data_IF_339113206949
#
_entry.id   IF_339113206949
#
_cell.length_a   1.000
_cell.length_b   1.000
_cell.length_c   1.000
_cell.angle_alpha   90.00
_cell.angle_beta   90.00
_cell.angle_gamma   90.00
#
_symmetry.space_group_name_H-M   'P 1'
#
loop_
_entity.id
_entity.type
_entity.pdbx_description
1 polymer ?
#
# COMPACT_ATOMS: atom_id res chain seq x y z
N UNK A 1 -30.04 18.09 8.40
CA UNK A 1 -28.74 19.00 8.84
C UNK A 1 -27.66 18.61 8.59
N UNK A 2 -27.16 18.33 7.85
CA UNK A 2 -25.56 17.86 7.59
C UNK A 2 -24.86 17.44 6.93
N UNK A 3 -25.09 17.41 5.26
CA UNK A 3 -24.32 16.83 4.55
C UNK A 3 -23.39 17.42 3.57
N UNK A 4 -24.07 19.01 3.44
CA UNK A 4 -23.21 19.80 2.66
C UNK A 4 -21.96 20.85 3.59
N UNK A 5 -21.94 20.73 5.02
CA UNK A 5 -21.28 21.23 6.47
C UNK A 5 -19.88 20.17 6.16
N UNK A 6 -20.32 18.84 6.31
CA UNK A 6 -19.62 17.96 6.54
C UNK A 6 -18.63 17.78 5.47
N UNK A 7 -18.96 18.08 3.86
CA UNK A 7 -18.04 17.90 2.56
C UNK A 7 -17.22 19.52 3.05
N UNK A 8 -17.75 20.20 2.60
CA UNK A 8 -16.78 21.84 3.06
C UNK A 8 -15.73 21.68 4.24
N UNK A 9 -16.01 21.02 5.29
CA UNK A 9 -14.84 20.51 6.12
C UNK A 9 -14.03 19.69 5.42
N UNK A 10 -14.09 18.36 5.29
CA UNK A 10 -13.82 17.12 4.43
C UNK A 10 -12.65 17.65 3.32
N UNK A 11 -13.26 18.37 2.24
CA UNK A 11 -12.64 19.34 1.05
C UNK A 11 -11.40 19.93 1.57
N UNK A 12 -11.95 20.82 2.44
CA UNK A 12 -11.03 22.21 2.66
C UNK A 12 -9.63 21.05 3.86
N UNK A 13 -10.18 20.14 4.41
CA UNK A 13 -8.79 19.51 5.27
C UNK A 13 -7.76 18.56 4.27
N UNK A 14 -8.81 18.44 2.84
CA UNK A 14 -7.61 17.63 2.08
C UNK A 14 -7.00 18.54 1.28
N UNK A 15 -7.63 20.00 0.75
CA UNK A 15 -6.96 21.11 0.12
C UNK A 15 -5.59 21.77 0.76
N UNK A 16 -6.10 21.30 2.15
CA UNK A 16 -4.80 22.29 3.05
C UNK A 16 -3.83 21.00 3.23
N UNK A 17 -3.93 19.37 3.19
CA UNK A 17 -2.85 18.59 3.00
C UNK A 17 -2.23 18.54 1.71
N UNK A 18 -2.96 19.28 0.57
CA UNK A 18 -2.53 18.84 -0.78
C UNK A 18 -1.65 20.28 -1.19
N UNK A 19 -1.87 21.53 -0.16
CA UNK A 19 -0.84 22.98 -0.52
C UNK A 19 0.10 22.36 0.18
N UNK A 20 0.27 21.90 1.55
CA UNK A 20 1.53 21.74 1.99
C UNK A 20 2.65 20.91 1.06
N UNK A 21 2.04 19.49 0.83
CA UNK A 21 2.66 18.24 -0.13
C UNK A 21 3.08 18.82 -1.11
N UNK A 22 2.48 20.10 -1.90
CA UNK A 22 2.75 20.77 -3.08
C UNK A 22 3.94 21.29 -2.99
N UNK A 23 3.81 22.36 -1.83
CA UNK A 23 4.86 22.82 -1.42
C UNK A 23 5.79 22.33 -1.00
N UNK A 24 6.14 21.24 -0.03
CA UNK A 24 6.45 20.63 -0.12
C UNK A 24 8.08 19.47 -0.68
N UNK A 25 7.11 19.62 -2.21
CA UNK A 25 7.62 18.66 -3.54
C UNK A 25 8.23 19.83 -3.92
N UNK A 26 7.76 21.03 -4.21
CA UNK A 26 8.47 22.18 -4.85
C UNK A 26 9.68 22.91 -4.05
N UNK A 27 9.55 22.83 -2.52
CA UNK A 27 11.28 22.86 -1.95
C UNK A 27 12.30 21.85 -2.32
N UNK A 28 11.51 20.61 -2.52
CA UNK A 28 12.61 19.23 -2.52
C UNK A 28 12.89 19.55 -4.17
N UNK A 29 12.22 20.32 -4.93
CA UNK A 29 12.94 20.35 -6.30
C UNK A 29 13.70 22.04 -6.32
N UNK A 30 13.55 22.85 -5.62
CA UNK A 30 14.09 23.87 -5.32
C UNK A 30 15.43 23.53 -4.48
N UNK A 31 15.85 22.71 -3.90
CA UNK A 31 17.39 22.21 -3.61
C UNK A 31 18.06 21.15 -4.22
N UNK A 32 17.74 20.94 -5.15
CA UNK A 32 18.89 20.45 -5.92
C UNK A 32 19.74 19.71 -5.69
N UNK A 33 19.01 18.30 -4.65
CA UNK A 33 20.10 17.25 -4.35
C UNK A 33 19.77 15.97 -5.01
N UNK A 34 19.80 15.59 -6.45
CA UNK A 34 19.46 14.02 -6.83
C UNK A 34 20.71 13.03 -6.51
N UNK A 35 20.57 13.00 -5.33
CA UNK A 35 21.46 11.63 -5.18
C UNK A 35 20.94 10.74 -3.66
N UNK A 36 20.02 10.87 -3.65
CA UNK A 36 19.04 9.80 -2.71
C UNK A 36 18.14 8.73 -3.42
N UNK A 37 18.33 8.29 -4.40
CA UNK A 37 17.34 7.62 -5.04
C UNK A 37 17.59 6.04 -5.53
N UNK A 38 18.85 5.73 -5.13
CA UNK A 38 19.31 4.10 -5.59
C UNK A 38 19.66 3.64 -4.31
N UNK A 39 19.14 3.60 -3.36
CA UNK A 39 19.06 2.42 -2.20
C UNK A 39 18.32 2.07 -1.50
N UNK A 40 17.18 1.21 -3.01
CA UNK A 40 16.47 0.18 -2.02
C UNK A 40 15.80 -0.16 -4.03
N UNK A 41 16.66 -1.36 -3.92
CA UNK A 41 16.57 -2.49 -5.19
C UNK A 41 17.18 -3.19 -5.46
N UNK A 42 17.62 -4.46 -4.38
CA UNK A 42 18.45 -5.73 -5.12
C UNK A 42 19.44 -6.40 -4.52
N UNK A 43 19.10 -7.10 -3.44
CA UNK A 43 19.87 -8.49 -4.19
C UNK A 43 19.14 -9.49 -3.00
N UNK A 44 19.06 -10.82 -3.99
CA UNK A 44 18.13 -11.89 -3.17
C UNK A 44 19.45 -13.09 -2.62
N UNK A 45 19.02 -13.59 -1.92
CA UNK A 45 19.35 -14.96 -1.35
C UNK A 45 20.63 -15.45 -1.18
N UNK A 46 20.95 -15.52 -0.54
CA UNK A 46 21.83 -17.18 0.30
C UNK A 46 22.55 -17.13 1.75
N UNK A 47 22.03 -18.76 1.94
CA UNK A 47 22.22 -19.72 3.09
C UNK A 47 23.51 -19.78 3.87
N UNK A 48 23.90 -19.15 5.17
CA UNK A 48 24.82 -20.27 5.93
C UNK A 48 26.46 -19.32 5.96
N UNK A 49 26.63 -19.08 6.84
CA UNK A 49 28.18 -19.62 7.98
C UNK A 49 27.85 -18.75 9.17
N UNK A 50 28.09 -19.76 10.05
CA UNK A 50 28.34 -19.05 11.85
C UNK A 50 29.92 -18.38 11.63
N UNK A 51 29.51 -17.45 12.21
CA UNK A 51 30.80 -17.20 13.55
C UNK A 51 30.15 -16.35 14.65
N UNK A 52 30.53 -16.80 15.86
CA UNK A 52 29.82 -15.92 17.11
C UNK A 52 31.23 -15.12 16.93
N UNK A 53 31.13 -14.04 18.21
CA UNK A 53 31.97 -12.99 18.91
C UNK A 53 31.59 -12.74 20.16
N UNK A 54 32.24 -12.97 21.45
CA UNK A 54 31.97 -13.27 22.74
C UNK A 54 32.12 -11.59 23.10
N UNK A 55 31.74 -11.74 24.41
CA UNK A 55 31.48 -10.34 25.00
C UNK A 55 33.03 -9.87 25.66
N UNK A 56 33.71 -8.84 25.74
CA UNK A 56 35.21 -8.99 26.61
C UNK A 56 35.92 -7.73 26.53
N UNK A 57 35.97 -7.19 27.47
CA UNK A 57 36.64 -5.60 27.81
C UNK A 57 35.95 -4.39 27.63
N UNK A 58 35.49 -4.23 28.74
CA UNK A 58 35.04 -2.78 29.01
C UNK A 58 36.17 -2.33 29.34
N UNK A 59 36.29 -0.97 28.94
CA UNK A 59 37.11 0.40 29.96
C UNK A 59 38.17 1.39 28.42
N UNK A 60 37.89 2.31 28.79
CA UNK A 60 38.39 3.31 29.54
C UNK A 60 37.67 4.64 29.42
N UNK A 61 37.64 5.92 29.90
CA UNK A 61 38.37 7.30 30.28
C UNK A 61 37.02 8.18 29.66
N UNK A 62 36.84 9.03 30.35
CA UNK A 62 36.88 9.85 31.68
C UNK A 62 36.22 10.54 32.12
N UNK A 63 36.19 11.16 33.12
CA UNK A 63 36.09 12.40 34.37
C UNK A 63 35.63 13.44 33.97
N UNK A 64 34.22 14.18 34.81
CA UNK A 64 34.82 15.11 35.98
C UNK A 64 34.12 14.90 37.28
N UNK A 65 34.73 14.96 38.17
CA UNK A 65 34.78 15.44 39.44
C UNK A 65 35.76 16.62 40.13
N UNK A 66 35.05 17.42 40.61
CA UNK A 66 35.20 17.90 42.05
C UNK A 66 34.40 18.46 43.09
N UNK A 67 34.47 17.62 44.27
CA UNK A 67 33.45 17.87 45.23
C UNK A 67 34.22 18.92 46.26
N UNK A 68 32.66 19.75 46.81
CA UNK A 68 33.23 20.35 48.03
C UNK A 68 31.83 20.65 48.85
N UNK A 69 31.67 19.65 50.15
CA UNK A 69 30.73 20.01 50.77
C UNK A 69 30.11 21.01 51.69
N UNK A 70 29.16 21.04 51.96
CA UNK A 70 28.83 21.79 52.81
C UNK A 70 26.72 22.44 53.65
N UNK A 71 26.52 21.34 53.98
CA UNK A 71 25.35 21.64 55.24
C UNK A 71 24.23 22.30 54.74
N UNK A 72 23.13 22.02 54.77
CA UNK A 72 22.17 22.68 55.79
C UNK A 72 20.55 22.71 55.40
N UNK A 73 19.35 21.61 56.16
CA UNK A 73 18.13 22.07 56.62
C UNK A 73 17.43 22.66 55.23
N UNK A 74 16.27 21.81 54.66
CA UNK A 74 14.83 22.62 54.16
C UNK A 74 13.85 21.47 53.65
N UNK A 75 12.91 20.49 54.15
CA UNK A 75 11.45 20.27 53.73
C UNK A 75 11.63 19.37 52.94
N UNK A 76 10.22 18.27 52.60
CA UNK A 76 10.05 17.22 51.46
C UNK A 76 8.74 18.49 50.88
N UNK A 77 8.17 17.88 49.88
CA UNK A 77 6.26 18.01 49.36
C UNK A 77 7.01 18.00 47.68
N UNK A 78 5.90 17.01 46.99
CA UNK A 78 4.95 17.53 45.82
C UNK A 78 5.93 17.25 44.95
N UNK A 79 6.19 15.75 44.25
CA UNK A 79 6.38 15.71 42.67
C UNK A 79 5.50 14.54 42.73
N UNK A 80 4.34 14.67 43.01
CA UNK A 80 3.33 13.43 42.55
C UNK A 80 2.20 13.53 41.14
N UNK A 81 2.31 14.96 40.83
CA UNK A 81 1.10 15.57 40.25
C UNK A 81 0.91 15.80 38.65
N UNK A 82 2.39 15.44 37.94
CA UNK A 82 2.65 15.71 36.64
C UNK A 82 1.82 14.23 35.73
N UNK A 83 2.52 13.16 36.20
CA UNK A 83 2.44 12.04 35.32
C UNK A 83 1.05 12.20 34.61
N UNK A 84 -0.39 11.96 35.54
CA UNK A 84 -1.58 12.08 35.05
C UNK A 84 -2.37 12.94 33.94
N UNK A 85 -1.64 13.92 34.31
CA UNK A 85 -2.23 14.97 33.39
C UNK A 85 -1.61 15.27 31.55
N UNK A 86 -0.91 14.71 31.60
CA UNK A 86 0.26 14.18 30.16
C UNK A 86 -0.34 13.13 29.46
N UNK A 87 -0.85 12.26 30.34
CA UNK A 87 -1.16 10.98 29.26
C UNK A 87 -2.95 11.48 28.87
N UNK A 88 -3.31 11.95 29.57
CA UNK A 88 -4.89 12.57 29.11
C UNK A 88 -4.89 13.36 27.70
N UNK A 89 -3.94 14.59 27.84
CA UNK A 89 -4.47 15.31 27.05
C UNK A 89 -3.62 13.94 25.43
N UNK A 90 -3.01 13.38 25.67
CA UNK A 90 -2.22 12.10 24.75
C UNK A 90 -3.51 11.63 23.82
N UNK A 91 -4.12 10.74 24.95
CA UNK A 91 -5.56 10.06 25.04
C UNK A 91 -6.80 10.75 24.03
N UNK A 92 -7.12 12.13 24.57
CA UNK A 92 -7.89 12.72 23.80
C UNK A 92 -7.57 13.51 22.46
N UNK A 93 -6.15 13.69 22.19
CA UNK A 93 -5.77 13.79 20.54
C UNK A 93 -5.42 12.45 19.82
N UNK A 94 -5.24 11.43 20.34
CA UNK A 94 -5.56 10.02 19.95
C UNK A 94 -6.95 10.20 19.20
N UNK A 95 -8.11 10.07 20.28
CA UNK A 95 -9.36 9.66 19.79
C UNK A 95 -9.64 10.52 18.78
N UNK A 96 -9.74 12.35 18.79
CA UNK A 96 -9.85 12.75 17.83
C UNK A 96 -9.38 12.20 16.75
N UNK A 97 -7.64 12.10 16.26
CA UNK A 97 -7.36 11.53 15.32
C UNK A 97 -8.11 10.58 14.22
N UNK A 98 -8.44 9.44 15.49
CA UNK A 98 -9.09 8.18 14.72
C UNK A 98 -10.26 8.66 14.89
N UNK A 99 -11.42 9.73 15.26
CA UNK A 99 -12.51 10.42 14.77
C UNK A 99 -12.31 11.19 13.30
N UNK A 100 -10.89 11.30 12.96
CA UNK A 100 -10.67 11.66 11.77
C UNK A 100 -10.53 11.08 10.70
N UNK A 101 -9.93 9.99 11.01
CA UNK A 101 -9.70 9.08 10.27
C UNK A 101 -10.74 8.03 9.22
N UNK A 102 -11.56 8.26 10.52
CA UNK A 102 -13.03 7.53 10.18
C UNK A 102 -13.84 8.05 9.65
N UNK A 103 -13.73 9.46 9.17
CA UNK A 103 -14.37 10.40 8.72
C UNK A 103 -13.70 10.42 7.48
N UNK A 104 -12.18 10.16 6.80
CA UNK A 104 -11.72 10.57 5.72
C UNK A 104 -12.36 8.79 5.07
N UNK A 105 -12.46 7.67 6.05
CA UNK A 105 -12.67 6.67 4.94
C UNK A 105 -14.24 6.68 4.83
N UNK A 106 -14.93 6.96 5.42
CA UNK A 106 -16.15 7.30 5.05
C UNK A 106 -16.67 8.24 3.53
N UNK A 107 -15.52 9.15 3.79
CA UNK A 107 -15.67 9.71 2.86
C UNK A 107 -15.21 9.35 1.51
N UNK A 108 -14.30 8.54 1.59
CA UNK A 108 -13.57 7.95 0.41
C UNK A 108 -14.38 6.54 -0.06
N UNK A 109 -15.54 5.54 0.98
CA UNK A 109 -16.44 4.91 0.63
C UNK A 109 -17.70 5.77 -0.21
N UNK A 110 -17.66 6.97 0.56
CA UNK A 110 -18.10 7.76 -0.60
C UNK A 110 -18.28 7.87 -2.40
N UNK A 111 -16.91 8.63 -2.11
CA UNK A 111 -16.74 8.07 -3.62
C UNK A 111 -16.90 7.18 -4.51
N UNK A 112 -16.52 6.05 -3.73
CA UNK A 112 -16.31 4.77 -4.45
C UNK A 112 -17.92 4.71 -5.23
N UNK A 113 -18.96 5.15 -3.76
CA UNK A 113 -20.30 4.66 -4.12
C UNK A 113 -20.76 5.47 -5.33
N UNK A 114 -20.88 6.92 -5.48
CA UNK A 114 -21.52 7.71 -5.80
C UNK A 114 -20.65 7.73 -7.42
N UNK A 115 -19.40 7.48 -7.62
CA UNK A 115 -18.54 7.13 -8.95
C UNK A 115 -17.96 8.11 -9.29
N UNK A 116 -18.02 9.02 -8.62
CA UNK A 116 -17.64 10.76 -8.52
C UNK A 116 -15.74 10.73 -7.52
N UNK A 117 -14.96 11.88 -7.94
CA UNK A 117 -14.14 11.98 -6.75
C UNK A 117 -13.27 11.00 -6.65
N UNK A 118 -12.91 10.38 -7.00
CA UNK A 118 -11.78 8.89 -7.31
C UNK A 118 -10.32 9.63 -6.84
N UNK A 119 -10.42 10.84 -7.39
CA UNK A 119 -9.42 11.34 -7.02
C UNK A 119 -8.93 11.67 -5.60
N UNK A 120 -10.10 12.40 -4.97
CA UNK A 120 -10.24 13.22 -3.78
C UNK A 120 -10.11 11.91 -2.30
N UNK A 121 -10.97 10.68 -3.18
CA UNK A 121 -11.05 9.84 -1.88
C UNK A 121 -10.07 9.01 -1.89
N UNK A 122 -9.01 8.89 -3.09
CA UNK A 122 -7.78 8.50 -3.13
C UNK A 122 -6.51 8.88 -1.69
N UNK A 123 -6.81 10.21 -2.07
CA UNK A 123 -5.60 11.06 -1.46
C UNK A 123 -6.26 11.18 -0.02
N UNK A 124 -7.90 10.59 0.68
CA UNK A 124 -8.55 10.54 1.92
C UNK A 124 -7.71 9.26 2.75
N UNK A 125 -7.55 8.40 1.65
CA UNK A 125 -7.04 6.94 2.17
C UNK A 125 -5.43 7.11 2.34
N UNK A 126 -4.82 8.31 1.76
CA UNK A 126 -3.56 8.02 1.41
C UNK A 126 -2.96 9.41 3.27
N UNK A 127 -4.01 10.08 3.25
CA UNK A 127 -3.87 10.61 5.01
C UNK A 127 -3.97 9.88 6.07
N UNK A 128 -5.29 9.01 6.18
CA UNK A 128 -5.41 7.84 6.80
C UNK A 128 -4.03 6.84 6.92
N UNK A 129 -3.29 6.49 5.72
CA UNK A 129 -2.02 5.41 6.08
C UNK A 129 -0.91 5.78 5.68
N UNK A 130 -0.62 7.17 5.80
CA UNK A 130 0.68 8.10 5.82
C UNK A 130 0.51 8.62 6.91
N UNK A 131 -0.26 9.14 8.12
CA UNK A 131 -0.15 8.89 9.50
C UNK A 131 -0.15 8.29 9.75
N UNK A 132 0.41 8.11 11.62
CA UNK A 132 1.07 7.29 12.31
C UNK A 132 0.24 6.07 11.92
N UNK A 133 0.77 4.79 11.68
CA UNK A 133 0.50 3.80 11.17
C UNK A 133 -0.25 2.48 12.04
N UNK A 134 0.75 3.40 13.47
CA UNK A 134 0.52 1.73 14.30
C UNK A 134 -0.64 3.23 15.21
N UNK A 135 -1.52 4.32 15.20
CA UNK A 135 -2.33 4.48 15.77
C UNK A 135 -3.47 3.84 15.21
N UNK A 136 -3.78 4.15 13.90
CA UNK A 136 -5.27 3.10 13.44
C UNK A 136 -5.45 1.70 13.86
N UNK A 137 -6.33 1.77 14.17
CA UNK A 137 -6.63 0.40 14.89
C UNK A 137 -6.66 -0.70 13.33
N UNK A 138 -6.57 -1.86 13.47
CA UNK A 138 -6.05 -2.83 12.49
C UNK A 138 -7.03 -2.96 11.34
N UNK A 139 -8.19 -3.23 12.09
CA UNK A 139 -9.75 -2.91 11.20
C UNK A 139 -9.49 -1.21 10.37
N UNK A 140 -9.89 -0.47 10.61
CA UNK A 140 -10.06 0.89 10.10
C UNK A 140 -8.81 1.05 9.20
N UNK A 141 -7.61 0.31 9.40
CA UNK A 141 -6.66 0.33 8.42
C UNK A 141 -6.84 -0.97 7.29
N UNK A 142 -7.52 -1.91 7.91
CA UNK A 142 -7.74 -3.15 6.49
C UNK A 142 -8.94 -2.45 5.60
N UNK A 143 -10.24 -1.60 6.37
CA UNK A 143 -11.13 -0.88 5.27
C UNK A 143 -10.47 0.13 4.70
N UNK A 144 -9.74 0.76 5.49
CA UNK A 144 -8.90 1.84 3.97
C UNK A 144 -8.31 1.59 2.92
N UNK A 145 -7.24 0.31 3.87
CA UNK A 145 -6.67 -0.31 2.30
C UNK A 145 -7.47 -0.55 1.25
N UNK A 146 -8.31 -1.62 1.15
CA UNK A 146 -9.58 -2.27 0.57
C UNK A 146 -10.38 -0.97 -0.03
N UNK A 147 -10.52 0.30 0.61
CA UNK A 147 -11.31 1.43 -0.23
C UNK A 147 -10.55 1.81 -1.67
N UNK A 148 -9.11 2.12 -0.66
CA UNK A 148 -8.29 2.75 -1.80
C UNK A 148 -7.78 1.76 -2.84
N UNK A 149 -7.51 0.12 -2.86
CA UNK A 149 -8.09 -0.26 -3.65
C UNK A 149 -8.70 -0.20 -4.81
N UNK A 150 -10.01 -0.07 -4.44
CA UNK A 150 -10.98 -0.22 -4.98
C UNK A 150 -11.23 0.96 -6.56
N UNK A 151 -10.99 2.05 -5.35
CA UNK A 151 -11.07 3.02 -6.09
C UNK A 151 -9.65 3.54 -7.16
N UNK A 152 -8.85 3.07 -7.16
CA UNK A 152 -7.49 3.15 -7.83
C UNK A 152 -8.12 2.25 -8.86
N UNK A 153 -8.81 1.11 -8.36
CA UNK A 153 -8.95 0.17 -9.84
C UNK A 153 -10.22 1.01 -10.64
N UNK A 154 -11.06 1.55 -10.36
CA UNK A 154 -12.14 2.66 -10.83
C UNK A 154 -11.48 3.85 -11.57
N UNK A 155 -10.52 4.24 -11.06
CA UNK A 155 -9.78 5.12 -11.65
C UNK A 155 -8.81 4.74 -12.74
N UNK A 156 -8.52 4.31 -12.74
CA UNK A 156 -7.57 2.99 -13.91
C UNK A 156 -6.35 3.47 -14.84
N UNK A 157 -5.52 4.39 -13.72
CA UNK A 157 -4.12 4.76 -14.30
C UNK A 157 -3.27 3.85 -14.07
N UNK A 158 -1.81 3.89 -15.08
CA UNK A 158 -1.33 3.05 -15.40
C UNK A 158 -0.55 2.70 -14.44
N UNK A 159 -0.58 3.01 -13.20
CA UNK A 159 -0.16 2.56 -12.09
C UNK A 159 -0.80 1.75 -10.86
N UNK A 160 -2.68 2.20 -11.16
CA UNK A 160 -3.44 1.95 -10.29
C UNK A 160 -3.42 0.71 -9.74
N UNK A 161 -3.88 -0.16 -10.95
CA UNK A 161 -3.87 -1.78 -10.70
C UNK A 161 -2.53 -2.63 -10.06
N UNK A 162 -1.14 -2.18 -9.75
CA UNK A 162 -0.19 -2.45 -9.15
C UNK A 162 0.19 -1.62 -7.86
N UNK A 163 -0.85 -0.82 -8.01
CA UNK A 163 -0.70 0.00 -6.27
C UNK A 163 -1.71 -0.79 -5.63
N UNK A 164 -2.71 -1.02 -6.61
CA UNK A 164 -4.14 -2.08 -5.36
C UNK A 164 -3.80 -3.14 -5.38
N UNK A 165 -2.76 -3.80 -5.68
CA UNK A 165 -2.45 -5.15 -5.61
C UNK A 165 -1.56 -5.05 -4.32
N UNK A 166 -0.69 -4.05 -4.13
CA UNK A 166 -0.26 -3.30 -2.63
C UNK A 166 -0.64 -3.24 -1.90
N UNK A 167 -2.32 -2.79 -1.85
CA UNK A 167 -3.04 -2.20 -0.56
C UNK A 167 -3.52 -3.85 -0.09
N UNK A 168 -4.28 -4.33 -1.13
CA UNK A 168 -4.78 -5.93 -1.29
C UNK A 168 -3.92 -6.50 -0.32
N UNK A 169 -2.26 -7.03 -0.56
CA UNK A 169 -1.66 -7.30 0.04
C UNK A 169 -1.27 -6.91 1.40
N UNK A 170 -1.70 -5.90 1.69
CA UNK A 170 -1.22 -5.21 3.27
C UNK A 170 -2.09 -5.83 3.78
N UNK A 171 -3.61 -5.48 3.10
CA UNK A 171 -5.19 -5.81 3.73
C UNK A 171 -4.97 -7.34 4.31
N UNK A 172 -4.41 -8.12 3.17
CA UNK A 172 -4.31 -9.54 3.64
C UNK A 172 -3.53 -10.01 4.79
N UNK A 173 -2.47 -9.03 5.16
CA UNK A 173 -1.76 -9.68 5.83
C UNK A 173 -2.55 -9.23 7.80
N UNK A 174 -3.46 -8.22 7.81
CA UNK A 174 -4.36 -7.96 8.51
C UNK A 174 -5.48 -8.82 9.07
N UNK A 175 -5.85 -9.36 8.16
CA UNK A 175 -7.25 -10.69 7.64
C UNK A 175 -6.99 -11.38 6.54
N UNK A 176 -6.40 -12.47 6.51
CA UNK A 176 -5.99 -13.18 5.26
C UNK A 176 -7.37 -14.21 5.01
N UNK A 177 -8.51 -13.77 5.65
CA UNK A 177 -10.17 -14.19 5.05
C UNK A 177 -11.11 -13.13 4.57
N UNK A 178 -10.23 -12.33 4.25
CA UNK A 178 -10.88 -10.73 3.74
C UNK A 178 -11.52 -10.91 2.26
N UNK A 179 -12.59 -11.40 1.91
CA UNK A 179 -13.10 -11.40 0.45
C UNK A 179 -13.10 -10.31 -0.18
N UNK A 180 -13.24 -9.26 0.14
CA UNK A 180 -12.68 -7.84 -0.18
C UNK A 180 -11.49 -7.49 -0.71
N UNK A 181 -10.21 -8.22 -0.08
CA UNK A 181 -9.22 -7.96 -0.30
C UNK A 181 -9.04 -9.01 -1.64
N UNK A 182 -9.50 -9.96 -1.17
CA UNK A 182 -9.54 -11.07 -2.97
C UNK A 182 -10.07 -10.67 -3.56
N UNK A 183 -11.40 -10.02 -3.35
CA UNK A 183 -12.02 -9.70 -4.90
C UNK A 183 -11.52 -8.55 -5.73
N UNK A 184 -10.77 -7.54 -4.74
CA UNK A 184 -9.86 -6.21 -5.88
C UNK A 184 -8.65 -6.75 -6.01
N UNK A 185 -8.38 -7.63 -5.12
CA UNK A 185 -6.93 -8.72 -5.63
C UNK A 185 -7.32 -9.34 -6.96
N UNK A 186 -8.14 -9.84 -7.68
CA UNK A 186 -8.69 -10.40 -8.86
C UNK A 186 -9.08 -9.22 -9.90
N UNK A 187 -9.41 -8.22 -9.35
CA UNK A 187 -10.11 -7.44 -10.57
C UNK A 187 -8.42 -6.81 -10.68
N UNK A 188 -7.24 -6.56 -9.93
CA UNK A 188 -6.04 -5.85 -10.03
C UNK A 188 -5.32 -6.42 -11.23
N UNK A 189 -5.25 -8.09 -11.02
CA UNK A 189 -4.57 -9.05 -11.62
C UNK A 189 -5.61 -8.92 -12.90
N UNK A 190 -6.89 -8.79 -13.23
CA UNK A 190 -7.41 -8.62 -14.35
C UNK A 190 -6.93 -7.53 -15.42
N UNK A 191 -6.94 -6.65 -14.73
CA UNK A 191 -6.46 -5.57 -15.34
C UNK A 191 -4.71 -4.79 -15.94
N UNK A 192 -4.30 -6.61 -15.59
CA UNK A 192 -2.81 -6.55 -15.94
C UNK A 192 -2.87 -7.80 -16.58
N UNK A 193 -3.97 -8.52 -16.85
CA UNK A 193 -3.95 -9.43 -18.23
C UNK A 193 -3.25 -10.82 -17.15
N UNK A 194 -3.28 -11.16 -16.13
CA UNK A 194 -2.88 -11.68 -15.23
C UNK A 194 -3.90 -12.96 -14.94
N UNK A 195 -4.89 -13.18 -16.14
CA UNK A 195 -5.98 -13.90 -16.20
C UNK A 195 -6.38 -15.34 -15.05
N UNK A 196 -5.43 -16.27 -15.15
CA UNK A 196 -4.97 -17.27 -14.45
C UNK A 196 -5.19 -16.88 -12.72
N UNK A 197 -4.20 -16.32 -12.73
CA UNK A 197 -4.11 -15.79 -10.85
C UNK A 197 -5.12 -15.07 -10.60
N UNK A 198 -5.76 -14.33 -11.47
CA UNK A 198 -6.98 -13.43 -11.28
C UNK A 198 -8.42 -14.30 -10.80
N UNK A 199 -8.40 -15.41 -11.50
CA UNK A 199 -9.40 -16.53 -11.37
C UNK A 199 -9.50 -17.44 -10.28
N UNK A 200 -8.15 -17.47 -9.39
CA UNK A 200 -7.66 -18.06 -7.98
C UNK A 200 -8.05 -17.68 -6.90
N UNK A 201 -7.72 -15.64 -7.17
CA UNK A 201 -8.49 -15.02 -6.05
C UNK A 201 -9.94 -15.06 -6.35
N UNK A 202 -10.50 -14.29 -7.41
CA UNK A 202 -11.88 -14.63 -7.51
C UNK A 202 -12.63 -15.81 -6.97
N UNK A 203 -12.24 -17.11 -6.79
CA UNK A 203 -13.20 -18.32 -6.57
C UNK A 203 -13.29 -18.22 -5.26
N UNK A 204 -11.41 -18.06 -4.71
CA UNK A 204 -11.59 -17.62 -3.07
C UNK A 204 -12.35 -16.79 -2.19
N UNK A 205 -12.65 -16.11 -3.17
CA UNK A 205 -13.68 -14.24 -2.68
C UNK A 205 -14.80 -14.82 -2.49
N UNK A 206 -15.17 -15.88 -3.40
CA UNK A 206 -16.65 -16.40 -3.85
C UNK A 206 -17.07 -17.96 -3.18
N UNK A 207 -15.84 -18.35 -2.31
CA UNK A 207 -15.82 -19.78 -1.04
C UNK A 207 -15.91 -18.59 0.28
N UNK A 208 -15.74 -17.19 0.23
CA UNK A 208 -16.13 -16.61 1.75
C UNK A 208 -17.13 -15.40 1.40
N UNK A 209 -18.08 -15.17 0.33
CA UNK A 209 -18.98 -14.58 -0.06
C UNK A 209 -19.78 -15.58 -0.90
N UNK A 210 -20.21 -16.25 -1.13
CA UNK A 210 -21.31 -16.89 -1.67
C UNK A 210 -22.34 -16.27 -2.17
N UNK A 211 -22.85 -15.70 -1.19
CA UNK A 211 -24.39 -14.70 -1.63
C UNK A 211 -23.88 -13.44 -2.54
N UNK A 212 -22.68 -12.65 -2.78
CA UNK A 212 -22.65 -11.84 -3.26
C UNK A 212 -22.50 -11.70 -5.04
N UNK A 213 -23.62 -11.16 -5.27
CA UNK A 213 -23.61 -11.10 -6.78
C UNK A 213 -22.51 -10.51 -7.55
N UNK A 214 -22.23 -9.72 -7.34
CA UNK A 214 -20.75 -9.41 -8.06
C UNK A 214 -19.29 -10.01 -7.54
N UNK A 215 -19.48 -10.89 -6.18
CA UNK A 215 -18.18 -11.65 -6.58
C UNK A 215 -18.74 -12.74 -7.33
N UNK A 216 -19.68 -13.33 -7.83
CA UNK A 216 -20.06 -14.30 -8.61
C UNK A 216 -20.09 -14.08 -10.10
N UNK A 217 -20.58 -12.51 -10.21
CA UNK A 217 -19.88 -12.16 -11.83
C UNK A 217 -18.71 -12.04 -11.81
N UNK A 218 -17.58 -11.64 -11.34
CA UNK A 218 -16.45 -11.45 -11.68
C UNK A 218 -16.16 -12.49 -11.57
N UNK A 219 -16.18 -14.41 -11.17
CA UNK A 219 -16.43 -15.32 -11.42
C UNK A 219 -16.19 -15.86 -13.08
N UNK A 220 -17.24 -15.33 -13.32
CA UNK A 220 -17.87 -15.57 -14.72
C UNK A 220 -17.24 -14.87 -15.67
N UNK A 221 -17.03 -13.47 -15.51
CA UNK A 221 -16.13 -12.67 -16.28
C UNK A 221 -14.52 -13.03 -16.96
N UNK A 222 -13.97 -13.52 -15.94
CA UNK A 222 -13.03 -14.14 -15.38
C UNK A 222 -12.30 -15.15 -16.63
N UNK A 223 -13.76 -16.39 -16.37
CA UNK A 223 -13.97 -17.72 -16.89
C UNK A 223 -14.01 -16.90 -18.55
N UNK A 224 -15.12 -16.74 -18.92
CA UNK A 224 -15.00 -16.07 -20.08
C UNK A 224 -13.97 -15.96 -21.18
N UNK A 225 -13.10 -14.85 -20.07
CA UNK A 225 -12.08 -13.83 -20.46
C UNK A 225 -11.10 -14.94 -20.62
N UNK A 226 -10.80 -15.97 -19.99
CA UNK A 226 -9.97 -16.70 -20.59
C UNK A 226 -9.72 -17.53 -21.50
N UNK A 227 -11.22 -18.26 -21.59
CA UNK A 227 -11.50 -18.66 -22.78
C UNK A 227 -11.01 -18.29 -23.73
N UNK A 228 -11.90 -16.57 -24.31
CA UNK A 228 -11.10 -16.14 -24.75
C UNK A 228 -10.13 -16.25 -25.45
N UNK A 229 -8.85 -16.04 -24.62
CA UNK A 229 -7.75 -15.81 -24.40
C UNK A 229 -7.01 -17.34 -24.66
N UNK A 230 -7.77 -18.32 -24.39
CA UNK A 230 -6.83 -19.90 -24.83
C UNK A 230 -7.94 -19.75 -26.59
N UNK A 231 -8.46 -20.03 -26.68
CA UNK A 231 -9.45 -19.51 -27.83
C UNK A 231 -8.26 -18.36 -29.34
N UNK A 232 -7.56 -17.92 -28.72
CA UNK A 232 -7.11 -16.72 -30.09
C UNK A 232 -5.14 -17.15 -29.59
N UNK A 233 -4.52 -18.19 -28.74
CA UNK A 233 -3.67 -18.71 -28.93
C UNK A 233 -3.03 -19.37 -29.96
N UNK A 234 -3.76 -20.41 -30.76
CA UNK A 234 -4.01 -21.30 -31.62
C UNK A 234 -3.24 -20.32 -33.32
N UNK A 235 -3.64 -18.88 -33.13
CA UNK A 235 -3.19 -18.14 -34.29
C UNK A 235 -1.87 -17.99 -34.31
N UNK A 236 -0.99 -17.88 -33.43
CA UNK A 236 0.30 -17.39 -33.43
C UNK A 236 1.37 -18.48 -33.55
N UNK A 237 0.76 -19.57 -33.97
CA UNK A 237 1.51 -21.02 -33.92
C UNK A 237 1.75 -21.30 -35.26
N UNK A 238 1.21 -21.03 -35.89
CA UNK A 238 1.08 -21.65 -37.84
C UNK A 238 1.62 -20.52 -38.58
N UNK A 239 2.47 -19.63 -38.16
CA UNK A 239 3.66 -19.14 -39.38
C UNK A 239 5.50 -19.64 -39.26
N UNK A 240 5.46 -20.91 -39.09
CA UNK A 240 6.74 -21.45 -39.83
C UNK A 240 6.55 -22.70 -40.31
N UNK A 241 6.37 -22.82 -41.56
CA UNK A 241 6.85 -23.13 -42.57
C UNK A 241 6.50 -23.41 -44.52
N UNK A 242 6.93 -22.41 -44.76
CA UNK A 242 6.95 -22.30 -46.39
C UNK A 242 8.34 -21.86 -46.76
N UNK A 243 8.77 -23.16 -47.62
CA UNK A 243 10.05 -23.58 -48.13
C UNK A 243 10.43 -22.40 -48.79
N UNK A 244 12.13 -22.47 -47.57
CA UNK A 244 13.27 -22.01 -48.40
C UNK A 244 13.90 -23.40 -49.51
N UNK A 245 13.47 -23.65 -50.52
CA UNK A 245 14.23 -24.69 -51.29
C UNK A 245 15.61 -24.08 -52.07
N UNK A 246 16.42 -24.99 -51.03
CA UNK A 246 17.72 -24.29 -51.51
C UNK A 246 18.39 -25.27 -53.26
N UNK A 247 18.50 -24.81 -54.02
CA UNK A 247 18.62 -25.07 -55.37
C UNK A 247 20.20 -26.29 -55.38
N UNK A 248 19.90 -27.21 -56.02
CA UNK A 248 21.01 -28.33 -56.06
C UNK A 248 22.58 -27.76 -56.83
N UNK A 249 23.36 -27.59 -56.30
CA UNK A 249 24.45 -27.22 -56.93
C UNK A 249 24.73 -28.41 -58.04
N UNK A 250 24.59 -27.51 -59.42
CA UNK A 250 25.41 -28.50 -60.60
C UNK A 250 26.76 -28.73 -60.67
N UNK A 251 27.44 -29.66 -60.61
CA UNK A 251 28.79 -30.40 -60.78
C UNK A 251 29.30 -29.96 -62.26
N UNK A 252 30.00 -29.53 -62.94
CA UNK A 252 30.21 -29.39 -64.09
C UNK A 252 31.75 -30.38 -64.25
N UNK A 253 31.87 -31.90 -64.60
CA UNK A 253 33.03 -32.08 -64.67
C UNK A 253 33.47 -32.00 -66.30
N UNK A 254 34.74 -31.25 -66.41
CA UNK A 254 36.27 -31.23 -67.54
C UNK A 254 35.42 -31.72 -69.12
N UNK A 255 35.96 -30.97 -69.94
CA UNK A 255 36.78 -31.83 -71.31
C UNK A 255 37.70 -29.97 -71.02
#
# INVERSE_FOLDING_TARGET
MGGAEFMSFTVNVIAGSYANRVLHYCLHLQHGNYNSLNNVLGSEYSCGSTVCYAPGDALKLMNPSPILDGIGFGSPVSDAFTYDFSMKSNIAAKLLQLDKCRKLVQFAERCLKEGTDYFYGIEACNEVLDGHPHEIGPTLKHDCLCTRAALLLKRKWKNDAHMAIRDCNRARRIDTSSFKALFYMSEALLQLNKHKEALEFAVASQCLAPYDSEVAERVEDIKKRLAAVVLLAPLHGLCESKACAVPPCSKGTKA
#
